data_IF_717872427329
#
_entry.id   IF_717872427329
#
_cell.length_a   1.000
_cell.length_b   1.000
_cell.length_c   1.000
_cell.angle_alpha   90.00
_cell.angle_beta   90.00
_cell.angle_gamma   90.00
#
_symmetry.space_group_name_H-M   'P 1'
#
loop_
_entity.id
_entity.type
_entity.pdbx_description
1 polymer ?
#
# COMPACT_ATOMS: atom_id res chain seq x y z
N UNK A 1 -10.49 -1.70 20.62
CA UNK A 1 -11.05 -2.83 20.14
C UNK A 1 -12.48 -3.14 20.80
N UNK A 2 -12.65 -2.72 21.84
CA UNK A 2 -14.58 -2.46 22.31
C UNK A 2 -15.04 -1.67 21.44
N UNK A 3 -14.64 -0.64 20.94
CA UNK A 3 -15.47 0.34 20.62
C UNK A 3 -15.70 -0.24 19.65
N UNK A 4 -14.94 -1.14 18.42
CA UNK A 4 -15.26 -1.22 17.14
C UNK A 4 -16.15 -2.35 17.35
N UNK A 5 -15.88 -3.49 18.12
CA UNK A 5 -16.97 -4.41 18.39
C UNK A 5 -18.41 -3.71 18.61
N UNK A 6 -18.48 -3.19 19.43
CA UNK A 6 -19.98 -2.36 19.76
C UNK A 6 -20.45 -1.68 18.29
N UNK A 7 -19.36 -1.28 18.01
CA UNK A 7 -20.11 -0.38 16.37
C UNK A 7 -20.30 -1.32 15.46
N UNK A 8 -19.88 -2.35 15.62
CA UNK A 8 -20.32 -3.25 14.57
C UNK A 8 -21.38 -4.14 15.19
N UNK A 9 -21.70 -4.20 16.80
CA UNK A 9 -23.48 -4.86 17.07
C UNK A 9 -24.01 -3.97 16.52
N UNK A 10 -23.78 -2.33 16.28
CA UNK A 10 -24.82 -1.80 16.29
C UNK A 10 -25.97 -2.01 14.64
N UNK A 11 -27.02 -1.68 14.47
CA UNK A 11 -28.31 -2.97 13.67
C UNK A 11 -27.76 -2.15 12.48
N UNK A 12 -27.34 -0.77 12.57
CA UNK A 12 -27.47 0.01 11.04
C UNK A 12 -25.59 -0.58 10.33
N UNK A 13 -24.78 -1.48 11.24
CA UNK A 13 -23.63 -1.56 10.45
C UNK A 13 -24.20 -2.97 9.64
N UNK A 14 -25.46 -3.86 10.11
CA UNK A 14 -25.82 -5.13 9.18
C UNK A 14 -25.06 -5.92 9.51
N UNK A 15 -23.93 -6.43 10.48
CA UNK A 15 -23.10 -7.30 10.53
C UNK A 15 -23.07 -8.66 10.05
N UNK A 16 -24.46 -9.31 10.44
CA UNK A 16 -25.21 -10.45 9.47
C UNK A 16 -24.92 -10.24 8.06
N UNK A 17 -25.57 -9.50 7.49
CA UNK A 17 -25.52 -9.44 6.03
C UNK A 17 -23.97 -8.96 5.48
N UNK A 18 -23.17 -8.17 5.96
CA UNK A 18 -21.54 -7.91 5.60
C UNK A 18 -20.74 -9.36 5.67
N UNK A 19 -21.30 -10.49 6.59
CA UNK A 19 -20.38 -11.33 7.13
C UNK A 19 -20.77 -12.26 6.51
N UNK A 20 -21.96 -12.82 6.00
CA UNK A 20 -22.69 -13.63 4.99
C UNK A 20 -22.57 -13.04 3.76
N UNK A 21 -22.47 -12.06 3.41
CA UNK A 21 -22.51 -12.07 1.55
C UNK A 21 -21.62 -12.86 1.25
N UNK A 22 -21.65 -12.80 -0.65
CA UNK A 22 -21.00 -13.76 -1.16
C UNK A 22 -20.19 -12.27 -1.82
N UNK A 23 -19.94 -11.19 -1.75
CA UNK A 23 -19.36 -10.25 -2.21
C UNK A 23 -17.92 -10.14 -1.40
N UNK A 24 -17.59 -10.59 -0.68
CA UNK A 24 -16.29 -11.15 0.15
C UNK A 24 -16.21 -9.62 1.05
N UNK A 25 -17.11 -8.95 1.75
CA UNK A 25 -16.37 -7.65 2.64
C UNK A 25 -15.49 -7.95 3.62
N UNK A 26 -15.08 -6.86 3.96
CA UNK A 26 -13.92 -6.75 5.39
C UNK A 26 -14.31 -5.59 6.21
N UNK A 27 -14.41 -5.85 7.60
CA UNK A 27 -14.70 -4.96 8.17
C UNK A 27 -13.35 -3.88 8.48
N UNK A 28 -13.13 -2.28 8.07
CA UNK A 28 -12.11 -1.20 7.75
C UNK A 28 -12.46 -0.40 9.04
N UNK A 29 -11.49 -0.71 10.11
CA UNK A 29 -11.66 0.20 11.32
C UNK A 29 -10.59 1.69 10.82
N UNK A 30 -11.70 2.93 11.04
CA UNK A 30 -10.69 3.90 10.92
C UNK A 30 -10.56 4.48 12.66
N UNK A 31 -9.68 4.96 13.24
CA UNK A 31 -9.66 5.63 14.10
C UNK A 31 -9.58 6.83 14.36
N UNK A 32 -9.53 7.43 15.15
CA UNK A 32 -9.30 9.14 15.41
C UNK A 32 -8.96 9.03 16.92
N UNK A 33 -8.70 10.37 17.15
CA UNK A 33 -8.12 10.92 18.21
C UNK A 33 -6.78 10.75 19.44
N UNK A 34 -6.51 11.13 20.52
CA UNK A 34 -5.31 11.10 21.20
C UNK A 34 -4.82 9.76 21.20
N UNK A 35 -6.03 8.38 21.22
CA UNK A 35 -5.84 7.25 21.91
C UNK A 35 -4.58 6.27 20.30
N UNK A 36 -4.24 7.29 19.25
CA UNK A 36 -3.37 6.90 18.09
C UNK A 36 -2.33 6.85 18.96
N UNK A 37 -1.80 8.20 19.23
CA UNK A 37 -0.83 8.32 20.06
C UNK A 37 -0.06 7.62 20.98
N UNK A 38 -1.12 7.31 21.92
CA UNK A 38 -0.93 6.99 22.99
C UNK A 38 -0.72 5.14 22.69
N UNK A 39 -1.30 4.62 21.92
CA UNK A 39 -0.70 2.96 21.75
C UNK A 39 0.12 3.02 20.36
N UNK A 40 1.01 4.53 19.63
CA UNK A 40 1.29 4.50 18.89
C UNK A 40 0.98 3.78 17.85
N UNK A 41 -0.36 3.68 17.42
CA UNK A 41 -0.65 3.87 15.69
C UNK A 41 0.07 4.19 14.70
N UNK A 42 0.49 3.69 13.66
CA UNK A 42 0.75 4.44 12.28
C UNK A 42 -0.29 5.31 11.68
N UNK A 43 0.12 6.49 11.83
CA UNK A 43 -0.90 6.87 10.86
C UNK A 43 -0.52 7.61 9.54
N UNK A 44 1.22 7.09 9.43
CA UNK A 44 2.41 7.74 8.53
C UNK A 44 2.39 6.42 7.00
N UNK A 45 3.83 6.20 6.92
CA UNK A 45 3.98 5.47 5.73
C UNK A 45 3.01 4.23 5.93
N UNK A 46 2.63 3.78 4.42
CA UNK A 46 2.12 2.06 4.48
C UNK A 46 0.96 1.79 4.87
N UNK A 47 -0.02 3.47 5.62
CA UNK A 47 -0.78 3.46 6.15
C UNK A 47 -1.98 2.13 6.19
N UNK A 48 -1.76 1.79 4.94
CA UNK A 48 -3.01 0.45 4.74
C UNK A 48 -2.33 -0.86 5.32
N UNK A 49 -0.96 -1.08 5.42
CA UNK A 49 -0.39 -2.48 5.17
C UNK A 49 0.26 -2.53 6.21
N UNK A 50 1.29 -3.43 6.19
CA UNK A 50 1.98 -4.41 7.40
C UNK A 50 2.68 -3.31 8.79
N UNK A 51 2.63 -2.10 8.32
CA UNK A 51 3.76 -1.49 9.07
C UNK A 51 4.07 -1.26 10.69
N UNK A 52 2.66 -2.15 11.13
CA UNK A 52 2.51 -1.55 12.67
C UNK A 52 1.67 -1.93 13.21
N UNK A 53 2.40 -2.53 14.59
CA UNK A 53 2.14 -3.66 15.11
C UNK A 53 0.78 -3.41 16.11
N UNK A 54 0.21 -1.86 16.27
CA UNK A 54 -0.93 -1.48 17.09
C UNK A 54 -2.03 -1.65 16.08
N UNK A 55 -1.57 -1.49 14.55
CA UNK A 55 -3.06 -1.28 13.60
C UNK A 55 -2.96 -2.55 13.16
N UNK A 56 -2.09 -3.14 13.01
CA UNK A 56 -2.64 -4.95 12.85
C UNK A 56 -3.04 -5.87 13.70
N UNK A 57 -2.96 -5.05 15.03
CA UNK A 57 -3.33 -6.06 16.36
C UNK A 57 -4.98 -5.85 16.88
N UNK A 58 -5.31 -4.72 16.26
CA UNK A 58 -6.77 -4.12 16.41
C UNK A 58 -7.64 -4.83 14.98
N UNK A 59 -6.81 -5.04 14.00
CA UNK A 59 -7.58 -5.51 12.83
C UNK A 59 -7.59 -6.56 12.71
N UNK A 60 -6.51 -7.70 13.20
CA UNK A 60 -6.48 -8.72 13.68
C UNK A 60 -7.51 -9.66 14.52
N UNK A 61 -7.53 -8.57 15.66
CA UNK A 61 -8.12 -8.87 17.05
C UNK A 61 -9.56 -9.14 16.66
N UNK A 62 -9.62 -7.61 15.68
CA UNK A 62 -11.51 -8.03 15.50
C UNK A 62 -12.08 -9.20 14.86
N UNK A 63 -10.80 -9.17 13.64
CA UNK A 63 -10.85 -10.79 12.43
C UNK A 63 -11.33 -12.10 13.72
N UNK A 64 -10.42 -11.73 14.31
CA UNK A 64 -10.17 -13.16 15.72
C UNK A 64 -11.81 -13.42 16.30
N UNK A 65 -12.27 -12.33 16.64
CA UNK A 65 -13.64 -12.10 17.15
C UNK A 65 -14.58 -12.57 16.35
N UNK A 66 -14.92 -11.77 15.07
CA UNK A 66 -15.63 -12.20 14.38
C UNK A 66 -15.31 -13.78 14.17
N UNK A 67 -14.20 -14.52 14.00
CA UNK A 67 -14.33 -16.12 13.60
C UNK A 67 -14.37 -16.75 14.79
N UNK A 68 -14.48 -16.39 16.04
CA UNK A 68 -14.07 -17.15 17.01
C UNK A 68 -15.65 -17.40 18.00
N UNK A 69 -16.13 -16.26 17.89
CA UNK A 69 -17.41 -15.24 18.61
C UNK A 69 -18.76 -15.98 17.69
N UNK A 70 -18.67 -15.35 16.54
CA UNK A 70 -19.56 -14.88 15.90
C UNK A 70 -19.49 -16.20 14.89
N UNK A 71 -18.37 -16.73 14.74
CA UNK A 71 -18.70 -18.26 13.84
C UNK A 71 -18.39 -17.65 12.25
N UNK A 72 -18.11 -16.52 12.25
CA UNK A 72 -17.42 -15.95 10.87
C UNK A 72 -16.46 -17.00 9.89
N UNK A 73 -16.53 -18.28 9.64
CA UNK A 73 -15.62 -19.11 9.41
C UNK A 73 -15.82 -19.30 7.72
N UNK A 74 -14.90 -19.42 7.47
CA UNK A 74 -15.06 -19.64 5.60
C UNK A 74 -15.64 -20.48 5.53
N UNK A 75 -16.90 -21.01 4.63
CA UNK A 75 -17.69 -21.89 4.17
C UNK A 75 -18.49 -21.68 4.73
N UNK A 76 -18.82 -21.42 6.16
CA UNK A 76 -19.93 -21.63 7.10
C UNK A 76 -20.60 -20.19 7.52
N UNK A 77 -20.48 -19.39 8.00
CA UNK A 77 -21.02 -18.15 8.09
C UNK A 77 -20.62 -17.23 7.59
N UNK A 78 -19.24 -17.05 6.87
CA UNK A 78 -18.22 -16.29 6.08
C UNK A 78 -18.97 -17.15 4.03
N UNK A 79 -19.46 -16.73 3.66
CA UNK A 79 -19.99 -16.55 2.32
C UNK A 79 -19.12 -16.09 1.15
N UNK A 80 -18.29 -15.52 1.85
CA UNK A 80 -17.35 -14.75 0.45
C UNK A 80 -17.50 -15.68 -0.54
N UNK A 81 -17.15 -15.20 -1.62
CA UNK A 81 -16.64 -16.00 -2.98
C UNK A 81 -14.66 -16.25 -3.06
N UNK A 82 -14.62 -15.18 -3.15
CA UNK A 82 -13.20 -14.78 -3.29
C UNK A 82 -12.46 -14.58 -1.62
N UNK A 83 -13.22 -13.21 -1.49
CA UNK A 83 -12.85 -12.21 -0.21
C UNK A 83 -11.38 -11.31 -1.43
N UNK A 84 -10.75 -10.42 -0.02
CA UNK A 84 -10.09 -9.92 0.07
C UNK A 84 -8.95 -10.17 1.11
N UNK A 85 -7.25 -9.65 1.15
CA UNK A 85 -6.59 -9.44 2.39
C UNK A 85 -6.69 -8.66 3.45
N UNK A 86 -7.35 -8.06 2.81
CA UNK A 86 -8.13 -7.06 4.11
C UNK A 86 -9.25 -7.59 5.68
N UNK A 87 -9.51 -9.04 4.96
CA UNK A 87 -9.94 -9.67 6.01
C UNK A 87 -8.81 -10.36 6.96
N UNK A 88 -7.70 -10.27 6.51
CA UNK A 88 -6.86 -10.83 7.64
C UNK A 88 -6.72 -9.80 8.49
N UNK A 89 -6.56 -8.36 8.36
CA UNK A 89 -6.25 -7.41 9.06
C UNK A 89 -6.66 -5.95 8.30
N UNK A 90 -7.53 -4.94 8.76
CA UNK A 90 -7.66 -3.74 7.92
C UNK A 90 -8.76 -2.77 9.10
N UNK A 91 -7.38 -1.71 9.60
CA UNK A 91 -7.24 -1.23 10.52
C UNK A 91 -6.32 0.23 9.93
N UNK A 92 -6.58 1.57 10.08
CA UNK A 92 -6.11 2.79 9.75
C UNK A 92 -6.22 3.79 10.71
N UNK A 93 -5.08 4.29 11.11
CA UNK A 93 -5.38 5.75 12.16
C UNK A 93 -5.36 6.86 10.96
N UNK A 94 -6.16 8.15 11.33
CA UNK A 94 -6.21 8.97 10.44
C UNK A 94 -5.31 9.99 10.45
N UNK A 95 -4.67 10.68 9.86
CA UNK A 95 -3.79 11.75 9.98
C UNK A 95 -4.11 13.13 10.55
N UNK A 96 -4.19 12.89 11.75
CA UNK A 96 -4.64 14.37 12.41
C UNK A 96 -3.55 15.62 12.64
N UNK A 97 -2.56 15.79 12.44
CA UNK A 97 -1.02 16.27 13.16
C UNK A 97 -0.66 16.92 11.99
N UNK A 98 -0.71 16.26 10.49
CA UNK A 98 0.04 16.82 9.49
C UNK A 98 -1.20 16.84 8.11
N UNK A 99 -2.83 17.43 8.65
CA UNK A 99 -3.85 17.97 8.07
C UNK A 99 -4.30 19.00 8.61
N UNK A 100 -4.67 19.74 7.62
CA UNK A 100 -5.75 21.11 8.34
C UNK A 100 -7.11 20.72 8.23
N UNK A 101 -7.58 19.96 7.75
CA UNK A 101 -9.20 18.94 7.29
C UNK A 101 -9.38 18.79 8.91
N UNK A 102 -10.60 19.09 9.02
CA UNK A 102 -11.41 18.24 10.79
C UNK A 102 -10.92 16.15 10.55
N UNK A 103 -10.71 16.26 11.43
CA UNK A 103 -10.82 15.04 11.44
C UNK A 103 -12.44 14.38 11.32
N UNK A 104 -12.39 12.72 10.82
CA UNK A 104 -13.62 11.63 10.43
C UNK A 104 -14.26 12.23 11.45
N UNK A 105 -13.82 11.52 12.79
CA UNK A 105 -14.59 11.51 13.71
C UNK A 105 -15.25 13.17 14.00
N UNK A 106 -14.55 14.26 14.02
CA UNK A 106 -15.66 15.44 14.78
C UNK A 106 -16.52 16.10 13.25
N UNK A 107 -16.27 15.09 12.33
CA UNK A 107 -17.04 15.21 10.99
C UNK A 107 -18.26 14.18 11.24
N UNK A 108 -18.43 13.58 12.44
CA UNK A 108 -19.31 12.61 12.72
C UNK A 108 -20.16 13.30 14.02
N UNK A 109 -19.51 14.32 14.54
CA UNK A 109 -19.53 14.60 15.62
C UNK A 109 -19.51 14.71 17.36
N UNK A 110 -18.34 13.96 16.96
CA UNK A 110 -17.28 13.25 18.11
C UNK A 110 -16.99 14.53 18.60
N UNK A 111 -16.60 14.80 20.17
CA UNK A 111 -16.11 16.49 20.71
C UNK A 111 -14.86 15.98 20.34
N UNK A 112 -14.28 17.29 20.63
CA UNK A 112 -12.37 17.05 19.92
C UNK A 112 -11.85 16.68 21.40
N UNK A 113 -10.31 15.78 21.22
CA UNK A 113 -9.53 15.30 22.60
C UNK A 113 -10.62 14.27 22.53
N UNK A 114 -11.22 14.09 22.13
CA UNK A 114 -12.22 12.20 22.44
C UNK A 114 -11.95 11.34 21.24
N UNK A 115 -11.05 10.64 21.76
CA UNK A 115 -11.33 8.64 20.65
C UNK A 115 -11.97 8.50 19.95
N UNK A 116 -12.34 7.77 19.16
CA UNK A 116 -13.32 7.57 18.11
C UNK A 116 -13.32 6.52 17.46
N UNK A 117 -14.21 5.47 16.44
CA UNK A 117 -13.67 4.86 15.82
C UNK A 117 -14.39 4.57 14.89
N UNK A 118 -14.58 4.46 13.84
CA UNK A 118 -15.45 4.54 12.19
C UNK A 118 -15.50 2.77 11.84
N UNK A 119 -16.64 1.94 11.86
CA UNK A 119 -16.32 0.73 11.11
C UNK A 119 -17.13 0.83 9.84
N UNK A 120 -16.78 0.05 8.87
CA UNK A 120 -17.35 -0.10 7.40
C UNK A 120 -16.95 -1.27 7.10
N UNK A 121 -18.24 -1.71 6.60
CA UNK A 121 -17.57 -3.01 5.63
C UNK A 121 -17.28 -2.59 4.35
N UNK A 122 -15.80 -2.75 3.66
CA UNK A 122 -15.62 -2.52 2.34
C UNK A 122 -15.24 -3.47 1.52
N UNK A 123 -15.27 -3.48 0.38
CA UNK A 123 -14.32 -4.44 -0.95
C UNK A 123 -13.08 -4.23 -0.49
N UNK A 124 -12.10 -4.82 -1.44
CA UNK A 124 -10.76 -4.73 -1.51
C UNK A 124 -10.04 -3.19 -1.60
N UNK A 125 -9.26 -2.80 -0.88
CA UNK A 125 -8.73 -1.17 -1.40
C UNK A 125 -8.27 -1.57 -2.81
N UNK A 126 -8.89 -0.70 -3.92
CA UNK A 126 -8.17 -0.10 -5.11
C UNK A 126 -7.19 1.38 -4.95
N UNK A 127 -6.34 0.65 -5.68
CA UNK A 127 -5.30 2.20 -6.01
C UNK A 127 -5.44 2.99 -6.84
N UNK A 128 -5.98 4.53 -6.67
CA UNK A 128 -5.86 5.22 -8.34
C UNK A 128 -5.21 5.84 -8.20
N UNK A 129 -4.18 6.03 -9.34
CA UNK A 129 -2.79 7.73 -9.69
C UNK A 129 -3.44 8.48 -10.14
N UNK A 130 -3.00 9.63 -10.43
CA UNK A 130 -2.90 10.83 -11.02
C UNK A 130 -2.03 11.76 -10.65
N UNK A 131 -1.22 11.58 -11.37
CA UNK A 131 0.02 12.52 -11.18
C UNK A 131 0.29 13.41 -12.14
N UNK A 132 -0.62 13.87 -13.19
CA UNK A 132 -1.11 14.49 -14.96
C UNK A 132 -1.51 15.92 -14.11
N UNK A 133 -2.21 15.86 -12.93
CA UNK A 133 -3.20 17.37 -13.06
C UNK A 133 -2.65 17.81 -11.33
N UNK A 134 -2.82 18.88 -11.32
CA UNK A 134 -2.69 19.98 -9.80
C UNK A 134 -3.95 19.99 -9.48
N UNK A 135 -5.15 20.13 -10.39
CA UNK A 135 -6.56 20.25 -10.19
C UNK A 135 -7.36 19.58 -9.16
N UNK A 136 -7.86 20.21 -8.18
CA UNK A 136 -8.87 19.88 -7.61
C UNK A 136 -10.04 18.83 -7.92
N UNK A 137 -10.55 19.41 -8.45
CA UNK A 137 -11.58 18.80 -9.56
C UNK A 137 -11.57 17.88 -10.80
N UNK A 138 -10.56 17.70 -10.95
CA UNK A 138 -9.76 16.63 -11.68
C UNK A 138 -9.17 15.45 -11.08
N UNK A 139 -8.58 15.62 -10.29
CA UNK A 139 -8.28 14.54 -9.30
C UNK A 139 -9.49 14.43 -8.94
N UNK A 140 -10.65 14.82 -8.22
CA UNK A 140 -11.78 14.60 -7.69
C UNK A 140 -12.77 13.18 -9.26
N UNK A 141 -12.78 13.80 -10.35
CA UNK A 141 -13.10 13.28 -11.52
C UNK A 141 -12.63 11.89 -11.72
N UNK A 142 -10.93 11.51 -11.30
CA UNK A 142 -10.65 10.37 -11.48
C UNK A 142 -10.76 9.36 -9.97
N UNK A 143 -11.20 10.09 -8.95
CA UNK A 143 -11.98 9.45 -8.17
C UNK A 143 -13.50 9.03 -7.95
N UNK A 144 -14.04 9.90 -9.12
CA UNK A 144 -15.47 9.10 -9.54
C UNK A 144 -15.86 8.68 -10.36
N UNK A 145 -14.26 8.78 -11.44
CA UNK A 145 -14.48 7.53 -12.81
C UNK A 145 -14.36 6.39 -12.27
N UNK A 146 -13.62 5.68 -10.73
CA UNK A 146 -13.34 4.94 -10.34
C UNK A 146 -14.18 4.09 -9.31
N UNK A 147 -15.31 4.84 -8.92
CA UNK A 147 -16.80 4.38 -8.37
C UNK A 147 -17.73 3.86 -9.16
N UNK A 148 -17.82 5.14 -10.55
CA UNK A 148 -18.64 4.40 -11.48
C UNK A 148 -18.31 3.37 -12.17
N UNK A 149 -16.85 2.55 -12.17
CA UNK A 149 -16.38 1.68 -12.52
C UNK A 149 -16.65 0.08 -11.22
N UNK A 150 -16.64 1.19 -10.19
CA UNK A 150 -17.21 -0.56 -9.00
C UNK A 150 -18.84 -0.25 -9.20
N UNK A 151 -19.44 0.96 -9.59
CA UNK A 151 -20.85 0.63 -9.95
C UNK A 151 -21.43 -0.68 -11.36
N UNK A 152 -20.25 -0.29 -12.52
CA UNK A 152 -20.54 -1.14 -13.31
C UNK A 152 -20.24 -2.33 -13.13
N UNK A 153 -19.03 -2.65 -12.28
CA UNK A 153 -18.65 -4.12 -11.93
C UNK A 153 -18.71 -4.83 -11.03
N UNK A 154 -19.18 -4.14 -9.54
CA UNK A 154 -19.00 -4.59 -8.26
C UNK A 154 -20.35 -4.57 -8.16
N UNK A 155 -20.89 -3.00 -7.68
CA UNK A 155 -22.41 -2.57 -6.92
C UNK A 155 -23.56 -2.31 -8.07
N UNK A 156 -24.53 -2.61 -7.89
CA UNK A 156 -25.30 -2.05 -8.97
C UNK A 156 -26.48 -1.09 -8.05
N UNK A 157 -25.84 -1.14 -6.45
CA UNK A 157 -26.40 -0.56 -5.46
C UNK A 157 -25.69 0.95 -5.06
N UNK A 158 -26.50 2.04 -5.06
CA UNK A 158 -25.75 3.24 -4.25
C UNK A 158 -25.51 2.98 -2.97
N UNK A 159 -24.28 2.97 -2.13
CA UNK A 159 -23.78 2.51 -0.75
C UNK A 159 -22.50 4.05 -0.09
N UNK A 160 -21.86 3.45 1.18
CA UNK A 160 -20.86 4.14 1.44
C UNK A 160 -19.67 3.55 0.58
N UNK A 161 -18.52 4.98 0.50
CA UNK A 161 -17.14 4.60 -0.37
C UNK A 161 -16.45 5.23 0.89
N UNK A 162 -15.44 4.76 0.81
CA UNK A 162 -13.68 5.45 2.16
C UNK A 162 -12.94 5.94 0.65
N UNK A 163 -12.55 6.96 0.80
CA UNK A 163 -11.35 7.78 -0.07
C UNK A 163 -10.60 7.74 1.18
N UNK A 164 -9.30 7.14 0.78
CA UNK A 164 -8.42 7.53 1.64
C UNK A 164 -7.39 8.18 0.85
N UNK A 165 -6.94 9.09 1.27
CA UNK A 165 -6.67 10.46 0.29
C UNK A 165 -4.70 10.76 0.97
N UNK A 166 -3.39 10.15 0.20
CA UNK A 166 -2.56 10.49 0.94
C UNK A 166 -1.88 12.44 0.54
N UNK A 167 -1.06 12.38 1.67
CA UNK A 167 -1.00 13.84 1.83
C UNK A 167 -0.21 14.38 0.76
N UNK A 168 0.17 13.82 -0.44
CA UNK A 168 0.66 14.90 -1.58
C UNK A 168 -0.39 15.22 -2.34
N UNK A 169 -1.47 14.10 -2.20
CA UNK A 169 -2.70 14.67 -3.13
C UNK A 169 -3.72 15.74 -2.33
N UNK A 170 -3.12 15.05 -0.88
CA UNK A 170 -3.96 16.26 -0.15
C UNK A 170 -4.03 17.55 0.09
N UNK A 171 -2.41 17.97 -0.22
CA UNK A 171 -1.68 19.06 -0.41
C UNK A 171 -2.38 20.09 -1.37
N UNK A 172 -2.99 19.68 -2.79
CA UNK A 172 -3.49 20.31 -3.66
C UNK A 172 -4.79 20.40 -3.02
N UNK A 173 -5.32 20.12 -2.84
CA UNK A 173 -6.90 20.26 -2.25
C UNK A 173 -6.87 21.38 -1.44
N UNK A 174 -5.38 21.38 -0.21
CA UNK A 174 -5.39 22.09 1.06
C UNK A 174 -4.62 23.46 0.00
N UNK A 175 -4.17 23.53 -1.35
CA UNK A 175 -3.23 24.90 -1.68
C UNK A 175 -5.02 25.40 -2.17
N UNK A 176 -5.47 24.81 -3.16
CA UNK A 176 -6.57 25.26 -3.78
C UNK A 176 -7.63 25.69 -2.53
N UNK A 177 -7.93 25.40 -1.31
CA UNK A 177 -9.02 25.90 -0.45
C UNK A 177 -9.86 24.76 -0.46
N UNK A 178 -9.83 23.84 -0.39
CA UNK A 178 -10.95 23.04 -0.58
C UNK A 178 -10.38 22.15 1.03
N UNK A 179 -12.01 21.90 1.43
CA UNK A 179 -11.65 20.59 2.48
C UNK A 179 -13.04 19.61 2.23
N UNK A 180 -12.87 18.92 2.97
CA UNK A 180 -13.37 17.04 2.48
C UNK A 180 -14.75 17.40 2.07
N UNK A 181 -15.87 18.84 2.64
CA UNK A 181 -16.69 18.59 2.22
C UNK A 181 -16.77 19.04 0.47
N UNK A 182 -16.27 19.70 0.15
CA UNK A 182 -15.67 19.37 -1.53
C UNK A 182 -15.57 18.52 -1.94
N UNK A 183 -14.78 17.99 -1.64
CA UNK A 183 -14.63 16.15 -2.43
C UNK A 183 -15.81 15.60 -2.12
N UNK A 184 -16.46 15.40 -1.31
CA UNK A 184 -17.82 14.41 -1.30
C UNK A 184 -18.71 15.24 -2.19
N UNK A 185 -18.98 16.44 -2.12
CA UNK A 185 -20.31 17.26 -2.97
C UNK A 185 -19.47 17.04 -4.87
N UNK A 186 -18.34 16.97 -4.83
CA UNK A 186 -17.52 16.97 -6.49
C UNK A 186 -17.91 15.40 -6.68
N UNK A 187 -17.63 14.42 -5.78
CA UNK A 187 -17.22 12.96 -6.00
C UNK A 187 -18.96 12.42 -6.19
N UNK A 188 -20.45 12.99 -5.48
CA UNK A 188 -21.42 12.75 -5.63
C UNK A 188 -21.95 13.25 -6.39
N UNK A 189 -21.70 14.39 -7.27
CA UNK A 189 -22.35 14.80 -8.21
C UNK A 189 -22.09 13.85 -9.42
N UNK A 190 -20.58 13.83 -9.41
CA UNK A 190 -20.15 13.27 -10.78
C UNK A 190 -19.70 11.83 -11.08
N UNK A 191 -19.97 11.00 -10.22
CA UNK A 191 -19.70 9.56 -9.53
C UNK A 191 -21.43 8.71 -10.53
N UNK A 192 -21.59 9.05 -11.19
CA UNK A 192 -22.95 8.78 -11.71
C UNK A 192 -22.73 7.49 -13.14
N UNK A 193 -23.43 6.60 -13.45
CA UNK A 193 -23.94 5.91 -14.33
C UNK A 193 -25.43 5.78 -14.93
N UNK A 194 -25.54 5.26 -16.35
CA UNK A 194 -26.25 5.54 -16.52
C UNK A 194 -27.02 4.00 -16.60
N UNK A 195 -28.51 3.41 -16.72
CA UNK A 195 -28.80 1.62 -16.48
C UNK A 195 -28.28 1.24 -17.90
N UNK A 196 -28.02 2.41 -19.06
CA UNK A 196 -27.68 1.43 -19.99
C UNK A 196 -26.36 1.02 -20.15
N UNK A 197 -25.66 1.56 -19.39
CA UNK A 197 -24.34 1.40 -19.12
C UNK A 197 -23.12 0.15 -18.73
N UNK A 198 -24.56 -0.77 -17.91
CA UNK A 198 -24.74 -2.20 -17.91
C UNK A 198 -24.35 -3.22 -18.72
N UNK A 199 -24.82 -2.81 -19.98
CA UNK A 199 -24.74 -3.62 -21.03
C UNK A 199 -23.17 -3.91 -21.35
N UNK A 200 -22.61 -2.52 -21.27
CA UNK A 200 -21.03 -2.52 -21.69
C UNK A 200 -20.05 -4.15 -20.79
N UNK A 201 -20.25 -4.28 -19.84
CA UNK A 201 -19.90 -5.15 -18.65
C UNK A 201 -20.76 -6.19 -18.29
N UNK A 202 -21.37 -6.79 -19.49
CA UNK A 202 -22.40 -7.83 -19.86
C UNK A 202 -23.77 -7.82 -18.65
N UNK A 203 -23.80 -7.20 -18.17
CA UNK A 203 -24.98 -7.19 -17.53
C UNK A 203 -26.27 -6.99 -17.82
N UNK A 204 -26.19 -7.00 -19.55
CA UNK A 204 -27.96 -6.66 -20.09
C UNK A 204 -29.16 -7.12 -19.32
N UNK A 205 -29.27 -8.11 -18.99
CA UNK A 205 -30.30 -8.41 -17.50
C UNK A 205 -30.88 -7.53 -16.52
N UNK A 206 -30.08 -6.75 -16.87
CA UNK A 206 -30.38 -5.26 -15.69
C UNK A 206 -31.39 -4.16 -16.66
N UNK A 207 -31.27 -4.26 -17.59
CA UNK A 207 -31.41 -2.85 -18.32
C UNK A 207 -32.66 -3.39 -19.31
N UNK A 208 -33.78 -2.39 -19.13
CA UNK A 208 -34.98 -2.84 -20.06
C UNK A 208 -35.58 -1.45 -20.79
N UNK A 209 -36.30 -1.39 -21.83
CA UNK A 209 -36.73 0.28 -22.87
C UNK A 209 -36.80 1.36 -21.71
N UNK A 210 -37.54 0.75 -20.49
CA UNK A 210 -38.24 1.87 -19.84
C UNK A 210 -36.97 2.42 -18.54
N UNK A 211 -36.29 1.37 -18.41
CA UNK A 211 -34.88 2.53 -17.25
C UNK A 211 -33.93 2.65 -18.12
N UNK A 212 -33.50 2.50 -19.66
CA UNK A 212 -32.49 2.34 -20.07
C UNK A 212 -31.67 4.08 -19.88
N UNK A 213 -32.30 4.90 -19.85
CA UNK A 213 -31.74 6.09 -19.70
C UNK A 213 -32.01 6.72 -18.23
N UNK A 214 -31.82 6.00 -17.33
CA UNK A 214 -32.02 6.54 -15.66
C UNK A 214 -30.95 6.06 -15.24
N UNK A 215 -30.52 7.44 -14.71
CA UNK A 215 -29.60 7.33 -14.31
C UNK A 215 -29.59 7.24 -12.27
N UNK A 216 -28.12 7.09 -12.02
CA UNK A 216 -28.01 5.72 -10.84
C UNK A 216 -26.22 6.52 -9.99
N UNK A 217 -26.76 6.96 -8.77
CA UNK A 217 -25.75 7.53 -8.49
C UNK A 217 -25.01 6.22 -7.44
N UNK A 218 -23.60 6.52 -7.26
CA UNK A 218 -22.53 5.53 -6.09
C UNK A 218 -23.22 6.03 -4.40
N UNK A 219 -23.12 6.98 -4.54
CA UNK A 219 -23.63 7.61 -2.98
C UNK A 219 -24.72 7.86 -3.20
N UNK A 220 -25.76 7.64 -1.89
CA UNK A 220 -27.22 8.17 -1.74
C UNK A 220 -26.89 9.69 -1.58
N UNK A 221 -26.01 10.17 -0.57
CA UNK A 221 -25.72 11.47 -0.13
C UNK A 221 -24.19 11.49 -0.33
N UNK A 222 -23.74 12.73 -0.44
CA UNK A 222 -22.35 13.15 -0.07
C UNK A 222 -21.57 12.75 1.23
N UNK A 223 -22.40 12.51 1.76
CA UNK A 223 -22.01 12.37 3.28
C UNK A 223 -22.08 10.45 3.43
N UNK A 224 -22.51 10.09 2.50
CA UNK A 224 -21.91 8.29 1.85
C UNK A 224 -20.62 7.99 2.26
N UNK A 225 -19.75 9.46 1.68
CA UNK A 225 -18.47 8.98 1.46
C UNK A 225 -17.67 9.84 2.71
N UNK A 226 -16.98 8.74 2.73
CA UNK A 226 -15.73 8.95 3.90
C UNK A 226 -14.72 9.14 3.26
N UNK A 227 -14.21 10.57 3.65
CA UNK A 227 -12.93 10.62 3.08
C UNK A 227 -11.94 11.14 4.49
N UNK A 228 -11.17 10.44 4.36
CA UNK A 228 -9.94 10.13 5.68
C UNK A 228 -8.48 10.74 4.95
N UNK A 229 -7.73 11.43 6.01
CA UNK A 229 -6.17 11.70 5.80
C UNK A 229 -5.54 10.65 5.99
N UNK A 230 -4.92 10.07 4.62
CA UNK A 230 -3.83 9.50 5.16
C UNK A 230 -2.74 10.39 4.91
N UNK A 231 -1.57 9.19 5.34
CA UNK A 231 -0.31 10.13 5.60
C UNK A 231 0.32 10.55 4.54
N UNK A 232 1.62 11.12 4.24
CA UNK A 232 2.61 11.24 3.55
C UNK A 232 3.89 10.72 4.17
N UNK A 233 5.55 10.30 3.65
CA UNK A 233 6.11 11.70 3.19
C UNK A 233 6.24 10.96 1.62
N UNK A 234 6.50 12.00 0.43
CA UNK A 234 7.61 12.17 -0.43
C UNK A 234 8.22 13.35 -0.08
N UNK A 235 9.67 12.97 -0.34
CA UNK A 235 10.82 14.40 0.25
C UNK A 235 10.94 15.18 -1.50
N UNK A 236 9.97 16.01 -1.14
CA UNK A 236 9.95 16.46 -2.40
C UNK A 236 11.84 17.19 -2.24
N UNK A 237 12.82 16.52 -3.33
CA UNK A 237 13.59 16.69 -3.65
C UNK A 237 13.58 18.22 -4.10
N UNK A 238 14.08 19.04 -3.63
CA UNK A 238 13.83 20.62 -3.23
C UNK A 238 15.01 20.92 -4.47
N UNK A 239 14.77 21.58 -5.64
CA UNK A 239 15.57 22.35 -6.32
C UNK A 239 16.88 21.39 -6.79
N UNK A 240 16.45 20.82 -7.96
CA UNK A 240 17.22 21.29 -9.66
C UNK A 240 15.63 21.70 -10.31
N UNK A 241 15.73 22.72 -10.97
CA UNK A 241 14.73 23.11 -11.60
C UNK A 241 13.68 22.02 -12.06
N UNK A 242 12.57 22.12 -11.88
CA UNK A 242 11.42 21.21 -12.66
C UNK A 242 11.31 21.33 -14.28
N UNK A 243 12.22 21.15 -14.61
CA UNK A 243 12.46 20.44 -16.59
C UNK A 243 10.87 19.98 -16.70
N UNK A 244 9.86 20.61 -17.72
CA UNK A 244 9.04 20.16 -17.69
C UNK A 244 8.44 18.60 -17.89
N UNK A 245 7.60 18.25 -17.30
CA UNK A 245 7.96 16.57 -17.26
C UNK A 245 7.31 16.02 -18.56
N UNK A 246 7.68 15.08 -19.63
CA UNK A 246 7.61 14.65 -20.71
C UNK A 246 5.87 14.22 -20.63
N UNK A 247 5.20 14.63 -21.92
CA UNK A 247 3.85 14.35 -21.72
C UNK A 247 3.37 13.49 -21.69
N UNK A 248 2.59 12.46 -21.81
CA UNK A 248 1.81 11.53 -22.08
C UNK A 248 2.82 10.56 -22.95
N UNK A 249 3.38 9.45 -23.02
CA UNK A 249 4.17 9.10 -23.88
C UNK A 249 3.51 9.11 -25.74
N UNK A 250 4.62 9.38 -26.59
CA UNK A 250 4.01 9.69 -27.80
C UNK A 250 3.73 8.79 -28.31
N UNK A 251 2.98 8.12 -28.99
CA UNK A 251 2.27 6.99 -29.74
C UNK A 251 3.66 6.04 -29.80
N UNK A 252 3.39 5.11 -29.28
CA UNK A 252 4.62 3.92 -29.59
C UNK A 252 5.72 3.74 -30.49
N UNK A 253 6.84 4.52 -30.72
CA UNK A 253 7.40 4.18 -32.21
C UNK A 253 7.14 2.80 -32.85
N UNK A 254 6.56 3.56 -34.21
CA UNK A 254 6.66 2.42 -35.36
C UNK A 254 8.02 1.89 -35.33
N UNK A 255 8.36 0.86 -34.47
CA UNK A 255 9.84 -0.66 -34.69
C UNK A 255 9.95 -1.12 -33.48
N UNK A 256 9.17 -0.76 -32.27
CA UNK A 256 9.47 -1.49 -31.01
C UNK A 256 9.04 -2.62 -31.07
N UNK A 257 10.21 -3.93 -32.12
CA UNK A 257 9.73 -5.41 -31.91
C UNK A 257 9.13 -5.44 -30.62
N UNK A 258 8.03 -5.88 -30.40
CA UNK A 258 7.43 -6.53 -29.10
C UNK A 258 8.27 -8.09 -28.50
N UNK A 259 9.19 -7.85 -28.10
CA UNK A 259 9.67 -9.32 -27.40
C UNK A 259 8.05 -9.42 -26.35
N UNK A 260 7.97 -10.59 -26.65
CA UNK A 260 6.89 -11.38 -26.36
C UNK A 260 7.21 -11.34 -24.89
N UNK A 261 6.79 -10.87 -24.02
CA UNK A 261 6.65 -10.94 -22.65
C UNK A 261 6.09 -11.38 -22.04
N UNK A 262 6.53 -12.80 -22.11
CA UNK A 262 5.79 -13.85 -21.24
C UNK A 262 5.75 -13.79 -20.42
N UNK A 263 4.63 -14.70 -19.47
CA UNK A 263 4.33 -14.67 -17.96
C UNK A 263 5.59 -15.42 -17.51
N UNK A 264 6.91 -15.34 -16.63
CA UNK A 264 7.81 -16.09 -16.37
C UNK A 264 7.09 -16.84 -14.72
N UNK A 265 6.82 -17.99 -14.96
CA UNK A 265 6.61 -18.80 -13.65
C UNK A 265 7.50 -19.05 -13.09
N UNK A 266 8.09 -18.92 -12.15
CA UNK A 266 9.08 -18.99 -11.21
C UNK A 266 8.64 -20.24 -10.27
N UNK A 267 9.29 -21.49 -10.45
CA UNK A 267 9.20 -22.61 -9.63
C UNK A 267 9.86 -22.51 -8.15
N UNK A 268 8.47 -22.75 -7.03
CA UNK A 268 9.02 -21.94 -5.68
C UNK A 268 9.27 -23.49 -5.07
N UNK A 269 9.53 -24.58 -6.22
CA UNK A 269 10.30 -25.66 -5.27
C UNK A 269 11.97 -25.60 -5.98
N UNK A 270 12.49 -24.77 -4.87
CA UNK A 270 14.43 -25.27 -4.80
C UNK A 270 14.42 -25.23 -5.76
N UNK A 271 15.25 -24.32 -7.02
CA UNK A 271 15.99 -25.01 -8.20
C UNK A 271 16.54 -26.52 -8.10
N UNK A 272 16.65 -27.66 -8.35
CA UNK A 272 17.21 -28.86 -7.45
C UNK A 272 18.52 -28.71 -6.93
N UNK A 273 18.46 -28.62 -5.56
CA UNK A 273 19.41 -28.22 -4.37
C UNK A 273 20.42 -27.61 -5.19
N UNK A 274 20.78 -26.01 -5.48
CA UNK A 274 21.79 -26.01 -6.10
C UNK A 274 23.13 -26.15 -5.69
N UNK A 275 23.99 -27.05 -6.24
CA UNK A 275 24.62 -27.64 -5.58
C UNK A 275 25.57 -27.63 -4.41
N UNK A 276 24.99 -28.23 -3.25
CA UNK A 276 24.98 -27.29 -1.71
C UNK A 276 26.29 -26.51 -1.58
N UNK A 277 26.20 -25.43 -2.07
CA UNK A 277 27.85 -24.67 -2.14
C UNK A 277 28.17 -24.68 -0.71
N UNK A 278 29.01 -25.40 -0.56
CA UNK A 278 29.38 -26.07 1.16
C UNK A 278 29.79 -24.79 1.41
N UNK A 279 29.56 -24.69 3.04
CA UNK A 279 30.70 -23.13 3.27
C UNK A 279 32.16 -23.69 2.85
N UNK A 280 32.61 -22.57 2.27
CA UNK A 280 33.64 -22.36 2.04
C UNK A 280 34.97 -22.43 3.07
N UNK A 281 35.26 -24.07 2.95
CA UNK A 281 36.48 -24.60 4.07
C UNK A 281 37.66 -23.52 5.03
N UNK A 282 36.88 -23.21 6.06
CA UNK A 282 37.41 -21.85 6.73
C UNK A 282 39.08 -21.91 7.34
N UNK A 283 38.82 -20.68 7.58
CA UNK A 283 40.61 -20.93 7.19
C UNK A 283 41.82 -21.47 8.41
N UNK A 284 42.20 -21.99 8.93
CA UNK A 284 42.77 -22.25 9.57
C UNK A 284 43.52 -21.04 10.25
N UNK A 285 44.52 -20.32 9.92
CA UNK A 285 45.26 -18.79 9.87
C UNK A 285 44.44 -17.71 9.54
N UNK A 286 44.08 -16.34 9.70
CA UNK A 286 44.00 -15.08 8.50
C UNK A 286 46.01 -14.99 8.10
N UNK A 287 46.62 -15.45 9.31
CA UNK A 287 48.07 -14.76 8.96
C UNK A 287 48.68 -14.96 7.83
N UNK A 288 49.02 -13.77 6.93
CA UNK A 288 49.52 -13.83 5.73
C UNK A 288 48.37 -14.23 4.22
N UNK A 289 47.46 -14.13 4.76
CA UNK A 289 46.12 -14.49 4.03
C UNK A 289 45.95 -12.93 2.93
N UNK A 290 45.04 -13.26 1.84
CA UNK A 290 44.55 -12.22 1.30
C UNK A 290 43.45 -12.25 1.28
N UNK A 291 42.50 -11.60 1.59
CA UNK A 291 41.13 -11.04 1.94
C UNK A 291 40.84 -9.86 1.13
N UNK A 292 39.70 -10.69 0.44
CA UNK A 292 38.51 -9.78 -0.64
C UNK A 292 37.72 -8.85 0.26
N UNK A 293 37.95 -7.59 -0.08
CA UNK A 293 36.66 -6.75 0.62
C UNK A 293 35.85 -5.84 -0.49
N UNK A 294 34.97 -6.35 -0.58
CA UNK A 294 33.38 -5.97 -1.40
C UNK A 294 32.41 -5.24 -0.87
N UNK A 295 32.49 -3.66 -1.58
CA UNK A 295 31.40 -2.77 -1.17
C UNK A 295 30.56 -2.50 -1.79
N UNK A 296 29.21 -2.68 -1.70
CA UNK A 296 28.05 -2.58 -1.95
C UNK A 296 27.22 -1.33 -2.31
N UNK A 297 28.00 -0.61 -2.05
CA UNK A 297 28.04 0.92 -2.78
C UNK A 297 26.86 1.86 -1.75
N UNK A 298 26.42 1.52 -0.87
CA UNK A 298 25.87 2.32 0.62
C UNK A 298 26.73 3.31 1.57
N UNK A 299 25.81 3.74 1.78
CA UNK A 299 26.66 5.18 2.84
C UNK A 299 26.87 4.25 4.24
N UNK A 300 28.15 4.81 4.40
CA UNK A 300 29.14 4.00 5.38
C UNK A 300 29.70 2.87 5.32
N UNK A 301 29.22 2.07 4.55
CA UNK A 301 29.86 1.12 4.12
C UNK A 301 31.65 0.56 3.88
N UNK A 302 32.02 2.05 2.98
CA UNK A 302 33.69 1.98 2.73
C UNK A 302 34.07 2.32 4.20
N UNK A 303 33.40 3.21 5.21
CA UNK A 303 34.39 3.18 6.52
C UNK A 303 34.34 2.18 7.43
N UNK A 304 33.31 1.63 7.82
CA UNK A 304 33.12 0.10 7.69
C UNK A 304 34.44 -1.31 7.61
N UNK A 305 34.50 -1.34 5.89
CA UNK A 305 35.80 -1.82 5.80
C UNK A 305 37.30 -1.21 6.26
N UNK A 306 36.97 -0.25 5.73
CA UNK A 306 38.20 0.52 6.53
C UNK A 306 38.82 -0.07 7.64
N UNK A 307 37.51 -0.03 8.70
CA UNK A 307 37.40 -0.49 10.18
C UNK A 307 38.11 -2.03 10.04
N UNK A 308 37.79 -2.89 9.55
CA UNK A 308 38.01 -4.34 8.84
C UNK A 308 39.18 -4.17 9.03
N UNK A 309 39.87 -3.61 7.40
CA UNK A 309 41.08 -4.12 7.09
C UNK A 309 42.03 -3.56 8.06
N UNK A 310 41.69 -2.68 9.25
CA UNK A 310 42.54 -1.87 10.21
C UNK A 310 43.03 -3.35 10.76
N UNK A 311 41.66 -3.65 11.49
CA UNK A 311 41.69 -5.40 12.64
C UNK A 311 42.34 -6.35 11.80
N UNK A 312 42.00 -6.55 10.64
CA UNK A 312 42.55 -7.91 10.21
C UNK A 312 44.24 -7.37 9.64
N UNK A 313 44.43 -6.18 9.28
CA UNK A 313 46.27 -6.11 9.64
C UNK A 313 47.05 -6.13 10.72
N UNK A 314 46.07 -5.05 11.35
CA UNK A 314 47.00 -5.01 13.02
C UNK A 314 46.83 -6.41 14.09
N UNK A 315 45.91 -7.74 14.13
CA UNK A 315 45.51 -8.72 14.77
C UNK A 315 45.97 -9.35 13.96
N UNK A 316 45.35 -9.60 12.92
CA UNK A 316 45.31 -11.02 12.69
C UNK A 316 46.49 -11.36 11.32
N UNK A 317 47.08 -10.00 10.91
CA UNK A 317 48.75 -10.36 10.14
C UNK A 317 48.45 -10.58 8.89
N UNK A 318 47.19 -10.47 8.40
CA UNK A 318 46.57 -10.87 7.18
C UNK A 318 48.47 -10.24 5.60
N UNK A 319 48.03 -10.78 4.72
CA UNK A 319 49.16 -10.80 3.97
C UNK A 319 48.42 -9.41 2.84
N UNK A 320 47.58 -9.65 2.60
CA UNK A 320 47.41 -8.69 1.23
C UNK A 320 45.81 -8.19 1.62
N UNK A 321 44.93 -7.29 0.34
CA UNK A 321 43.81 -7.00 0.50
C UNK A 321 43.63 -6.52 -1.18
N UNK A 322 42.27 -7.03 -1.60
CA UNK A 322 41.55 -7.15 -2.63
C UNK A 322 40.60 -6.21 -2.69
N UNK A 323 40.36 -4.81 -2.65
CA UNK A 323 39.22 -3.83 -2.87
C UNK A 323 38.06 -3.86 -3.78
N UNK A 324 37.10 -4.14 -4.01
CA UNK A 324 36.11 -3.71 -5.06
C UNK A 324 34.84 -3.16 -4.88
N UNK A 325 34.92 -2.25 -5.58
CA UNK A 325 33.40 -2.01 -5.04
C UNK A 325 32.23 -2.01 -6.55
N UNK A 326 31.00 -2.53 -5.67
CA UNK A 326 29.30 -2.65 -7.09
C UNK A 326 29.05 -1.31 -7.52
N UNK A 327 28.69 -1.80 -9.16
CA UNK A 327 28.51 -0.51 -9.86
C UNK A 327 26.80 -0.15 -9.07
N UNK A 328 25.91 -1.29 -9.54
CA UNK A 328 25.21 -1.17 -8.57
C UNK A 328 24.37 -1.59 -7.32
N UNK A 329 23.96 -1.19 -6.37
CA UNK A 329 23.95 -1.38 -4.95
C UNK A 329 22.88 -2.80 -4.89
N UNK A 330 21.74 -2.41 -5.96
CA UNK A 330 20.50 -3.70 -5.83
C UNK A 330 20.34 -4.74 -6.94
N UNK A 331 21.40 -4.99 -7.58
CA UNK A 331 22.32 -6.10 -8.71
C UNK A 331 22.82 -6.57 -8.03
N UNK A 332 22.90 -8.03 -8.44
CA UNK A 332 24.26 -8.97 -7.66
C UNK A 332 25.35 -8.18 -8.58
N UNK A 333 26.34 -8.97 -8.14
CA UNK A 333 27.79 -8.95 -8.07
C UNK A 333 27.90 -9.07 -9.98
N UNK A 334 29.08 -8.44 -10.77
CA UNK A 334 29.23 -8.75 -12.16
C UNK A 334 30.28 -10.30 -12.02
N UNK A 335 29.91 -10.83 -12.59
CA UNK A 335 30.33 -12.10 -13.12
C UNK A 335 31.87 -12.22 -12.99
N UNK A 336 32.39 -11.33 -13.48
CA UNK A 336 34.18 -11.11 -13.63
C UNK A 336 34.85 -10.49 -12.30
N UNK A 337 33.83 -9.53 -11.45
CA UNK A 337 34.33 -8.94 -10.25
C UNK A 337 34.03 -10.55 -8.98
N UNK A 338 33.22 -11.31 -9.27
CA UNK A 338 33.14 -12.61 -8.40
C UNK A 338 34.32 -13.41 -8.61
N UNK A 339 34.70 -13.90 -10.10
CA UNK A 339 36.06 -14.11 -10.32
C UNK A 339 37.46 -13.87 -10.18
N UNK A 340 37.32 -12.67 -9.87
CA UNK A 340 38.30 -11.65 -9.22
C UNK A 340 38.52 -12.37 -7.90
N UNK A 341 37.97 -11.98 -6.92
CA UNK A 341 37.29 -11.80 -5.73
C UNK A 341 37.37 -13.11 -5.10
N UNK A 342 37.03 -14.32 -5.83
CA UNK A 342 37.45 -15.86 -5.54
C UNK A 342 38.57 -16.15 -5.92
N UNK A 343 39.66 -15.30 -6.06
CA UNK A 343 41.28 -15.88 -6.03
C UNK A 343 41.70 -15.29 -4.65
N UNK A 344 40.77 -14.35 -3.64
CA UNK A 344 41.53 -14.16 -2.17
C UNK A 344 41.25 -15.12 -1.30
N UNK A 345 42.09 -15.53 -0.42
CA UNK A 345 42.12 -16.71 0.47
C UNK A 345 40.34 -16.75 1.66
N UNK A 346 39.73 -15.60 1.61
CA UNK A 346 39.04 -14.84 2.11
C UNK A 346 37.83 -13.63 1.51
N UNK A 347 36.79 -13.55 1.12
CA UNK A 347 35.53 -12.87 1.23
C UNK A 347 34.81 -11.91 2.26
N UNK A 348 34.93 -10.49 2.20
CA UNK A 348 34.33 -9.95 3.12
C UNK A 348 33.46 -9.44 2.15
N UNK A 349 32.05 -9.43 2.33
CA UNK A 349 31.26 -8.27 1.65
C UNK A 349 30.12 -8.18 2.54
N UNK A 350 29.92 -6.80 2.23
CA UNK A 350 29.54 -4.99 3.37
C UNK A 350 28.56 -4.75 2.74
N UNK A 351 27.02 -4.41 3.40
CA UNK A 351 25.89 -3.92 3.58
C UNK A 351 25.99 -3.26 4.50
N UNK A 352 25.63 -2.17 4.57
CA UNK A 352 25.15 -0.71 5.64
C UNK A 352 24.01 0.38 4.97
N UNK A 353 23.57 0.93 5.87
CA UNK A 353 22.76 1.91 5.91
C UNK A 353 23.36 3.33 6.12
#
# INVERSE_FOLDING_TARGET
MVAAIRAMCDERFLLHGTSASTGGSAPLIVVNGPIRREIAMNATHNALANGSRANATIGRAVRLCLLNLLGCVPGALDRSTLGHPGKFTLCVAEDEEDSPWRPLAQERGVADGVSAVTVVAVESPRQVMNEWTDDPAELCETFAAEMRANMLTYSIWAGPYVLVIPKQLRDLFVAAGWQKRDVREYVHRAARVRREDWRRVGKSRLVTPENAGREFTALRAPDDLLVVAAPAVVRRQVAGGHAPRPGPPGGVPDGVKEATMGIRVLDPTGEGSAEGGGLARPLGSLRGATIGLLDNGKANVTRFLDHVERVLRAEHGIGGVLRRRKANLSAPADPDLVAELARCDAVVSAVGD
#
